data_IF_608804240558
#
_entry.id   IF_608804240558
#
_cell.length_a   1.000
_cell.length_b   1.000
_cell.length_c   1.000
_cell.angle_alpha   90.00
_cell.angle_beta   90.00
_cell.angle_gamma   90.00
#
_symmetry.space_group_name_H-M   'P 1'
#
loop_
_entity.id
_entity.type
_entity.pdbx_description
1 polymer ?
#
# COMPACT_ATOMS: atom_id res chain seq x y z
N UNK A 1 17.75 -2.57 13.11
CA UNK A 1 17.21 -4.51 12.41
C UNK A 1 15.42 -4.05 12.28
N UNK A 2 15.43 -3.90 10.97
CA UNK A 2 13.59 -3.64 11.24
C UNK A 2 13.18 -5.16 11.47
N UNK A 3 11.90 -4.42 11.84
CA UNK A 3 11.09 -5.50 11.95
C UNK A 3 10.52 -5.61 10.56
N UNK A 4 10.59 -7.13 10.29
CA UNK A 4 9.82 -7.25 9.26
C UNK A 4 8.10 -7.24 8.94
N UNK A 5 7.57 -6.50 8.60
CA UNK A 5 5.91 -6.01 8.42
C UNK A 5 5.05 -6.68 7.17
N UNK A 6 4.42 -7.56 7.41
CA UNK A 6 3.46 -8.10 6.41
C UNK A 6 2.00 -7.00 6.66
N UNK A 7 2.01 -7.13 5.15
CA UNK A 7 0.84 -6.69 4.72
C UNK A 7 -0.12 -6.97 3.36
N UNK A 8 -1.46 -6.80 3.20
CA UNK A 8 -2.55 -7.54 2.29
C UNK A 8 -2.29 -6.23 1.62
N UNK A 9 -2.07 -6.43 0.65
CA UNK A 9 -2.27 -5.83 -1.10
C UNK A 9 -3.30 -6.18 -2.36
N UNK A 10 -4.29 -5.27 -2.67
CA UNK A 10 -4.99 -5.56 -3.57
C UNK A 10 -4.87 -4.69 -4.86
N UNK A 11 -5.03 -5.14 -5.83
CA UNK A 11 -5.10 -4.70 -6.88
C UNK A 11 -6.19 -3.99 -7.46
N UNK A 12 -6.05 -2.72 -7.30
CA UNK A 12 -7.75 -2.28 -7.56
C UNK A 12 -7.90 -2.00 -9.17
N UNK A 13 -8.41 -3.12 -9.63
CA UNK A 13 -8.68 -3.38 -11.10
C UNK A 13 -9.88 -4.20 -11.63
N UNK A 14 -10.66 -3.67 -12.55
CA UNK A 14 -11.89 -4.53 -13.12
C UNK A 14 -11.69 -5.00 -14.77
N UNK A 15 -11.75 -6.68 -14.84
CA UNK A 15 -11.10 -7.04 -16.30
C UNK A 15 -9.70 -7.17 -16.51
N UNK A 16 -9.30 -7.38 -17.21
CA UNK A 16 -7.97 -7.57 -17.53
C UNK A 16 -7.02 -5.68 -17.52
N UNK A 17 -6.04 -6.22 -16.68
CA UNK A 17 -4.61 -5.07 -16.94
C UNK A 17 -3.75 -5.55 -17.72
N UNK A 18 -2.78 -5.28 -18.43
CA UNK A 18 -1.84 -5.46 -19.01
C UNK A 18 -0.85 -4.99 -18.19
N UNK A 19 -0.04 -5.51 -16.81
CA UNK A 19 0.83 -4.64 -15.95
C UNK A 19 1.74 -4.67 -16.50
N UNK A 20 2.39 -4.98 -17.74
CA UNK A 20 3.71 -5.00 -18.36
C UNK A 20 3.70 -3.13 -18.78
N UNK A 21 2.60 -2.86 -19.24
CA UNK A 21 2.77 -1.57 -19.80
C UNK A 21 1.05 -0.33 -19.46
N UNK A 22 1.18 -0.72 -18.20
CA UNK A 22 -0.32 -0.19 -17.52
C UNK A 22 -0.18 0.32 -16.37
N UNK A 23 0.08 1.32 -15.24
CA UNK A 23 -0.42 1.61 -14.19
C UNK A 23 -0.91 0.69 -13.30
N UNK A 24 -0.77 -0.03 -11.99
CA UNK A 24 -1.70 -0.93 -11.54
C UNK A 24 -1.82 0.30 -10.20
N UNK A 25 -3.33 0.26 -9.84
CA UNK A 25 -3.38 0.62 -8.29
C UNK A 25 -3.52 -0.25 -7.69
N UNK A 26 -2.71 0.47 -6.25
CA UNK A 26 -2.40 -0.62 -4.97
C UNK A 26 -3.30 -0.20 -4.41
N UNK A 27 -4.30 -0.93 -3.41
CA UNK A 27 -4.24 -0.39 -1.75
C UNK A 27 -3.47 -1.48 -1.10
N UNK A 28 -2.85 -1.20 -0.07
CA UNK A 28 -2.57 -2.01 1.11
C UNK A 28 -3.25 -1.66 2.46
N UNK A 29 -3.11 -2.62 3.11
CA UNK A 29 -3.63 -2.93 3.92
C UNK A 29 -2.43 -3.27 5.24
N UNK A 30 -2.03 -2.40 6.26
CA UNK A 30 -1.30 -2.97 7.47
C UNK A 30 -1.77 -3.20 8.90
N UNK A 31 -1.55 -4.14 9.22
CA UNK A 31 -2.16 -4.66 10.60
C UNK A 31 -3.92 -4.93 10.50
N UNK A 32 -3.94 -5.45 9.31
CA UNK A 32 -5.22 -5.92 9.22
C UNK A 32 -5.45 -7.35 9.37
N UNK A 33 -4.48 -8.18 9.90
CA UNK A 33 -4.80 -9.17 10.86
C UNK A 33 -4.43 -9.38 12.35
N UNK A 34 -4.44 -8.41 12.81
CA UNK A 34 -4.46 -7.69 14.21
C UNK A 34 -5.26 -7.97 15.27
N UNK A 35 -5.72 -8.51 16.58
CA UNK A 35 -6.75 -8.49 16.95
C UNK A 35 -7.21 -7.00 17.65
N UNK A 36 -6.27 -6.35 17.40
CA UNK A 36 -7.07 -4.91 18.21
C UNK A 36 -6.66 -3.82 16.91
N UNK A 37 -7.57 -3.71 15.43
CA UNK A 37 -7.51 -3.14 14.87
C UNK A 37 -7.23 -1.75 14.97
N UNK A 38 -7.91 -1.18 15.95
CA UNK A 38 -8.32 0.47 16.20
C UNK A 38 -7.02 1.10 16.70
N UNK A 39 -6.07 0.66 16.85
CA UNK A 39 -4.77 1.90 16.93
C UNK A 39 -3.60 1.29 16.35
N UNK A 40 -3.63 0.95 15.06
CA UNK A 40 -2.72 0.62 14.59
C UNK A 40 -2.64 -0.25 12.88
N UNK A 41 -4.37 -0.01 12.45
CA UNK A 41 -4.83 -0.14 11.42
C UNK A 41 -4.08 0.38 10.27
N UNK A 42 -3.79 0.22 9.03
CA UNK A 42 -3.97 1.59 7.99
C UNK A 42 -3.60 1.24 6.76
N UNK A 43 -4.40 1.89 5.69
CA UNK A 43 -4.57 1.84 4.65
C UNK A 43 -3.95 2.31 3.78
N UNK A 44 -3.44 2.66 2.76
CA UNK A 44 -2.87 3.22 1.71
C UNK A 44 -2.92 2.74 0.21
N UNK A 45 -3.12 3.58 -0.46
CA UNK A 45 -3.22 3.84 -2.29
C UNK A 45 -2.11 4.54 -2.78
N UNK A 46 -1.30 3.08 -3.79
CA UNK A 46 0.03 3.65 -4.79
C UNK A 46 -0.57 2.87 -5.99
N UNK A 47 0.34 3.66 -7.20
CA UNK A 47 0.28 3.31 -8.44
C UNK A 47 1.62 2.61 -8.23
N UNK A 48 1.57 1.59 -9.13
CA UNK A 48 2.44 0.40 -9.49
C UNK A 48 2.94 1.13 -10.63
N UNK A 49 3.92 1.15 -10.97
CA UNK A 49 4.20 1.80 -12.36
C UNK A 49 5.63 0.34 -13.01
N UNK A 50 5.45 -0.93 -13.49
CA UNK A 50 6.27 -2.31 -13.51
C UNK A 50 7.17 -1.27 -14.58
N UNK A 51 6.99 -1.15 -15.57
CA UNK A 51 7.79 -0.36 -17.14
C UNK A 51 8.98 0.50 -16.39
N UNK A 52 8.85 0.80 -16.05
CA UNK A 52 9.54 2.29 -15.54
C UNK A 52 10.33 2.38 -13.97
N UNK A 53 9.62 1.17 -13.13
CA UNK A 53 10.19 0.98 -11.92
C UNK A 53 9.88 1.71 -10.69
N UNK A 54 8.66 2.39 -10.89
CA UNK A 54 8.45 3.18 -10.26
C UNK A 54 6.86 3.08 -9.16
N UNK A 55 7.26 3.50 -8.12
CA UNK A 55 5.77 3.48 -7.12
C UNK A 55 6.14 4.72 -6.78
N UNK A 56 4.50 4.96 -6.95
CA UNK A 56 3.22 6.21 -6.94
C UNK A 56 2.77 6.22 -6.07
N UNK A 57 3.00 6.92 -4.78
CA UNK A 57 2.24 6.96 -3.01
C UNK A 57 1.39 8.10 -3.73
N UNK A 58 0.08 7.52 -3.47
CA UNK A 58 -1.29 8.37 -3.80
C UNK A 58 -2.40 8.19 -2.92
N UNK A 59 -1.65 8.62 -1.18
CA UNK A 59 -2.36 8.57 -0.56
C UNK A 59 -2.99 10.16 -0.41
N UNK A 60 -4.17 10.20 0.17
CA UNK A 60 -4.87 11.57 0.20
C UNK A 60 -5.21 12.14 1.36
N UNK A 61 -6.07 11.04 2.00
CA UNK A 61 -5.83 11.79 3.69
C UNK A 61 -4.35 11.37 4.25
N UNK A 62 -4.45 13.30 4.75
CA UNK A 62 -2.94 12.93 5.44
C UNK A 62 -2.51 12.32 7.37
N UNK A 63 -3.83 11.80 7.47
CA UNK A 63 -3.79 10.69 8.63
C UNK A 63 -3.38 9.77 8.43
N UNK A 64 -3.36 9.02 7.57
CA UNK A 64 -3.12 7.82 7.11
C UNK A 64 -1.68 7.51 6.79
N UNK A 65 -1.08 8.87 6.26
CA UNK A 65 0.64 8.77 5.67
C UNK A 65 1.17 8.79 6.61
N UNK A 66 1.45 9.28 7.92
CA UNK A 66 2.22 9.23 9.25
C UNK A 66 2.52 8.24 9.70
N UNK A 67 1.22 7.09 9.76
CA UNK A 67 1.52 5.52 10.60
C UNK A 67 2.45 4.57 9.45
N UNK A 68 1.81 5.06 8.32
CA UNK A 68 2.27 4.25 7.03
C UNK A 68 4.02 4.38 6.51
N UNK A 69 4.24 5.71 6.71
CA UNK A 69 5.53 6.50 6.64
C UNK A 69 6.26 5.51 8.02
N UNK A 70 5.81 5.48 9.11
CA UNK A 70 6.41 4.94 10.17
C UNK A 70 6.48 3.46 10.11
N UNK A 71 6.03 2.84 9.68
CA UNK A 71 6.24 1.26 9.39
C UNK A 71 6.80 1.23 7.82
N UNK A 72 7.18 2.06 7.03
CA UNK A 72 7.98 1.74 5.95
C UNK A 72 9.09 2.57 6.07
N UNK A 73 9.68 2.77 7.51
CA UNK A 73 10.11 4.30 7.49
C UNK A 73 11.63 3.44 8.48
N UNK A 74 11.32 2.07 9.21
CA UNK A 74 11.76 0.90 10.01
C UNK A 74 13.04 2.09 11.31
#
# INVERSE_FOLDING_TARGET
MCEEESFTAIALHQGHIDMASEPIKIKIFGRDQDSDLDENYYESFFNLDLENGFVFWNEKDLDYREPLIRGLSG
#
